data_IF_679375588373
#
_entry.id   IF_679375588373
#
_cell.length_a   1.000
_cell.length_b   1.000
_cell.length_c   1.000
_cell.angle_alpha   90.00
_cell.angle_beta   90.00
_cell.angle_gamma   90.00
#
_symmetry.space_group_name_H-M   'P 1'
#
loop_
_entity.id
_entity.type
_entity.pdbx_description
1 polymer ?
#
# COMPACT_ATOMS: atom_id res chain seq x y z
N UNK A 1 -4.71 -3.06 -22.64
CA UNK A 1 -4.78 -1.48 -22.12
C UNK A 1 -4.82 -1.31 -20.58
N UNK A 2 -5.67 -2.17 -19.90
CA UNK A 2 -6.03 -1.82 -18.73
C UNK A 2 -4.96 -1.61 -17.77
N UNK A 3 -3.91 -3.09 -17.37
CA UNK A 3 -2.65 -3.04 -16.90
C UNK A 3 -1.75 -2.33 -17.09
N UNK A 4 -1.46 -1.52 -18.31
CA UNK A 4 -0.81 -0.91 -18.76
C UNK A 4 -0.46 0.80 -17.47
N UNK A 5 -2.20 1.14 -18.33
CA UNK A 5 -2.75 1.98 -17.19
C UNK A 5 -2.50 2.23 -15.74
N UNK A 6 -2.30 0.85 -15.30
CA UNK A 6 -2.38 0.48 -14.08
C UNK A 6 -0.75 0.93 -13.29
N UNK A 7 0.11 0.12 -14.16
CA UNK A 7 1.95 0.18 -14.24
C UNK A 7 2.25 1.96 -14.29
N UNK A 8 1.55 2.46 -15.40
CA UNK A 8 1.86 3.78 -15.36
C UNK A 8 1.59 4.48 -14.22
N UNK A 9 0.63 4.37 -13.85
CA UNK A 9 -0.06 5.02 -12.38
C UNK A 9 0.74 4.81 -11.09
N UNK A 10 1.23 3.47 -11.12
CA UNK A 10 2.11 3.48 -10.15
C UNK A 10 3.46 3.53 -10.08
N UNK A 11 3.83 3.54 -11.08
CA UNK A 11 5.33 4.24 -11.58
C UNK A 11 5.34 6.17 -11.12
N UNK A 12 4.17 6.34 -11.35
CA UNK A 12 4.10 7.76 -11.26
C UNK A 12 3.72 7.97 -9.67
N UNK A 13 3.00 7.36 -8.59
CA UNK A 13 2.52 7.52 -7.53
C UNK A 13 4.06 7.09 -6.90
N UNK A 14 4.80 5.91 -7.35
CA UNK A 14 6.15 6.05 -6.72
C UNK A 14 7.41 6.93 -6.65
N UNK A 15 7.21 7.97 -7.80
CA UNK A 15 8.01 8.67 -8.35
C UNK A 15 7.89 10.09 -7.32
N UNK A 16 6.42 9.95 -7.19
CA UNK A 16 5.86 11.10 -6.21
C UNK A 16 6.52 10.80 -4.60
N UNK A 17 6.42 9.51 -4.25
CA UNK A 17 6.53 8.75 -3.18
C UNK A 17 8.06 9.07 -2.88
N UNK A 18 8.91 8.87 -3.82
CA UNK A 18 10.47 9.24 -3.08
C UNK A 18 10.78 10.64 -3.88
N UNK A 19 10.38 11.10 -4.68
CA UNK A 19 10.61 12.28 -5.33
C UNK A 19 9.99 13.04 -4.15
N UNK A 20 8.51 13.76 -4.31
CA UNK A 20 8.32 14.76 -4.15
C UNK A 20 8.06 14.48 -1.87
N UNK A 21 7.34 13.34 -1.90
CA UNK A 21 6.96 13.48 -0.60
C UNK A 21 8.58 12.97 0.58
N UNK A 22 9.34 12.38 -0.08
CA UNK A 22 10.84 12.45 0.67
C UNK A 22 10.89 13.75 0.98
N UNK A 23 11.04 14.71 0.79
CA UNK A 23 11.39 16.45 1.12
C UNK A 23 10.53 16.61 2.64
N UNK A 24 9.44 15.62 2.45
CA UNK A 24 8.56 16.00 3.52
C UNK A 24 8.55 15.15 4.65
N UNK A 25 9.70 14.38 4.70
CA UNK A 25 9.77 13.36 5.69
C UNK A 25 9.82 13.92 7.41
N UNK A 26 8.61 13.39 8.39
CA UNK A 26 8.89 13.81 9.32
C UNK A 26 9.30 12.86 10.23
N UNK A 27 10.85 13.37 10.71
CA UNK A 27 11.08 12.13 11.47
C UNK A 27 11.71 10.88 11.05
N UNK A 28 12.12 10.86 9.57
CA UNK A 28 12.37 9.87 8.61
C UNK A 28 11.54 9.37 8.18
N UNK A 29 10.26 9.51 8.47
CA UNK A 29 8.90 8.71 7.62
C UNK A 29 8.22 9.72 6.92
N UNK A 30 8.22 8.85 5.70
CA UNK A 30 7.03 9.51 4.63
C UNK A 30 6.04 8.76 4.60
N UNK A 31 4.68 8.95 4.14
CA UNK A 31 3.89 8.86 3.69
C UNK A 31 4.08 7.55 2.48
N UNK A 32 2.88 6.79 2.54
CA UNK A 32 2.71 5.43 1.51
C UNK A 32 1.91 5.04 0.58
N UNK A 33 1.92 6.19 -0.38
CA UNK A 33 1.30 6.72 -1.34
C UNK A 33 1.06 5.32 -1.85
N UNK A 34 1.44 3.83 -2.28
CA UNK A 34 0.99 2.70 -2.73
C UNK A 34 0.55 1.97 -1.93
N UNK A 35 0.39 2.13 -0.57
CA UNK A 35 -0.20 1.31 0.23
C UNK A 35 -1.21 1.95 0.12
N UNK A 36 -1.79 2.89 0.10
CA UNK A 36 -3.27 3.52 -0.02
C UNK A 36 -3.47 3.05 -1.25
N UNK A 37 -3.19 3.28 -2.00
CA UNK A 37 -3.40 2.30 -3.22
C UNK A 37 -3.94 1.05 -3.82
N UNK A 38 -3.10 0.37 -2.96
CA UNK A 38 -3.40 -1.33 -2.46
C UNK A 38 -4.67 -1.65 -1.77
N UNK A 39 -4.57 -0.32 -0.58
CA UNK A 39 -5.84 -0.72 0.14
C UNK A 39 -7.69 -0.46 -0.95
N UNK A 40 -7.60 0.64 -1.00
CA UNK A 40 -8.42 0.99 -2.18
C UNK A 40 -9.24 0.19 -3.03
N UNK A 41 -8.14 -0.10 -3.77
CA UNK A 41 -8.13 -1.14 -5.16
C UNK A 41 -8.49 -2.63 -4.20
N UNK A 42 -8.37 -2.97 -2.95
CA UNK A 42 -9.06 -4.28 -2.44
C UNK A 42 -9.96 -3.95 -1.79
N UNK A 43 -10.61 -2.85 -1.43
CA UNK A 43 -12.14 -2.60 -0.98
C UNK A 43 -12.77 -2.84 -2.40
N UNK A 44 -11.93 -2.75 -3.77
CA UNK A 44 -13.48 -2.79 -4.91
C UNK A 44 -13.81 -4.44 -4.85
N UNK A 45 -15.27 -4.41 -4.51
CA UNK A 45 -15.78 -5.78 -5.33
C UNK A 45 -15.89 -6.54 -6.36
N UNK A 46 -14.96 -7.95 -6.58
CA UNK A 46 -15.08 -8.00 -8.43
C UNK A 46 -14.64 -8.15 -9.28
N UNK A 47 -12.77 -7.64 -8.87
CA UNK A 47 -11.70 -7.56 -9.66
C UNK A 47 -10.54 -8.34 -8.85
N UNK A 48 -9.20 -8.73 -9.91
CA UNK A 48 -8.56 -9.32 -9.85
C UNK A 48 -7.01 -8.26 -9.88
N UNK A 49 -7.89 -7.32 -10.12
CA UNK A 49 -6.83 -5.74 -10.32
C UNK A 49 -5.79 -5.40 -9.37
N UNK A 50 -6.60 -5.64 -7.87
CA UNK A 50 -6.06 -5.52 -6.75
C UNK A 50 -4.97 -6.54 -6.60
N UNK A 51 -4.66 -7.50 -6.97
CA UNK A 51 -3.77 -8.66 -6.93
C UNK A 51 -2.37 -7.92 -7.90
N UNK A 52 -2.58 -7.47 -9.21
CA UNK A 52 -1.55 -6.48 -10.01
C UNK A 52 -1.21 -5.80 -9.09
N UNK A 53 -1.65 -4.45 -8.66
CA UNK A 53 -1.82 -3.66 -7.65
C UNK A 53 -0.98 -3.55 -6.74
N UNK A 54 -1.38 -4.53 -6.15
CA UNK A 54 -0.51 -5.11 -4.86
C UNK A 54 1.11 -5.92 -5.29
N UNK A 55 0.88 -6.57 -5.86
CA UNK A 55 2.64 -7.31 -6.73
C UNK A 55 3.51 -6.33 -6.95
N UNK A 56 2.95 -5.38 -7.60
CA UNK A 56 3.73 -3.91 -8.58
C UNK A 56 4.20 -3.23 -7.28
N UNK A 57 3.30 -2.59 -6.83
CA UNK A 57 3.63 -1.93 -5.92
C UNK A 57 4.69 -2.07 -4.65
N UNK A 58 4.42 -3.36 -4.57
CA UNK A 58 5.41 -3.92 -3.44
C UNK A 58 6.48 -4.07 -3.65
N UNK A 59 6.47 -4.40 -5.21
CA UNK A 59 7.82 -4.24 -6.19
C UNK A 59 8.56 -3.70 -5.86
N UNK A 60 8.35 -2.15 -6.41
CA UNK A 60 8.38 -1.22 -6.23
C UNK A 60 9.09 -0.58 -4.90
N UNK A 61 8.66 -1.08 -3.78
CA UNK A 61 8.96 -0.49 -2.54
C UNK A 61 10.41 -1.41 -2.00
N UNK A 62 10.19 -2.40 -2.71
CA UNK A 62 11.31 -3.57 -2.23
C UNK A 62 12.93 -2.88 -2.79
N UNK A 63 12.24 -2.65 -4.13
CA UNK A 63 13.86 -2.37 -4.81
C UNK A 63 14.47 -0.90 -4.12
N UNK A 64 13.97 0.03 -3.37
CA UNK A 64 14.13 1.16 -2.93
C UNK A 64 14.58 1.58 -1.40
N UNK A 65 13.51 0.47 -0.64
CA UNK A 65 13.14 0.82 0.84
C UNK A 65 14.84 0.09 1.32
N UNK A 66 15.44 -0.61 0.82
CA UNK A 66 16.77 -1.23 1.20
C UNK A 66 16.78 -2.62 2.28
N UNK A 67 15.22 -2.85 2.80
CA UNK A 67 14.99 -3.70 3.30
C UNK A 67 15.40 -5.11 2.39
N UNK A 68 14.88 -6.57 2.80
CA UNK A 68 15.51 -7.72 2.42
C UNK A 68 14.17 -7.17 1.11
N UNK A 69 14.24 -7.78 -0.38
CA UNK A 69 13.29 -8.17 -1.32
C UNK A 69 12.39 -8.96 -0.62
N UNK A 70 11.17 -8.86 -1.25
CA UNK A 70 10.17 -9.64 -1.10
C UNK A 70 9.33 -9.26 0.36
N UNK A 71 9.66 -8.07 0.98
CA UNK A 71 8.82 -7.72 2.28
C UNK A 71 7.83 -7.18 1.77
N UNK A 72 7.77 -6.15 1.25
CA UNK A 72 6.45 -5.14 0.59
C UNK A 72 5.50 -6.33 -0.27
N UNK A 73 5.89 -6.78 -1.07
CA UNK A 73 5.87 -7.54 -2.32
C UNK A 73 4.52 -8.62 -1.15
N UNK A 74 4.88 -9.43 -0.40
CA UNK A 74 4.35 -9.90 -0.04
C UNK A 74 3.28 -9.60 0.83
N UNK A 75 3.64 -8.48 1.80
CA UNK A 75 3.12 -8.16 2.82
C UNK A 75 1.76 -7.27 2.06
N UNK A 76 1.99 -6.76 0.64
CA UNK A 76 1.13 -5.74 -0.05
C UNK A 76 -0.12 -6.66 -0.36
N UNK A 77 0.60 -8.22 -1.03
CA UNK A 77 0.04 -9.32 -1.58
C UNK A 77 -1.41 -9.27 -0.43
N UNK A 78 -0.44 -10.19 0.82
CA UNK A 78 -1.82 -10.22 1.79
C UNK A 78 -2.51 -9.67 2.43
N UNK A 79 -2.45 -8.59 2.24
CA UNK A 79 -3.15 -6.98 2.88
C UNK A 79 -4.09 -6.93 2.01
N UNK A 80 -3.97 -6.75 0.50
CA UNK A 80 -4.51 -7.03 -0.55
C UNK A 80 -5.60 -8.10 -0.24
N UNK A 81 -5.59 -9.12 -0.41
CA UNK A 81 -6.25 -10.65 -0.14
C UNK A 81 -7.15 -10.91 1.07
N UNK A 82 -6.47 -10.52 2.37
CA UNK A 82 -7.34 -9.96 3.57
C UNK A 82 -8.46 -8.88 3.56
N UNK A 83 -8.21 -7.68 2.68
CA UNK A 83 -9.44 -6.95 2.61
C UNK A 83 -10.16 -7.17 1.67
N UNK A 84 -9.89 -7.75 0.57
CA UNK A 84 -10.98 -8.45 -0.59
C UNK A 84 -11.75 -9.54 0.56
N UNK A 85 -11.34 -10.66 0.67
CA UNK A 85 -11.83 -11.37 1.74
C UNK A 85 -13.20 -10.60 2.62
N UNK A 86 -12.65 -9.75 3.48
CA UNK A 86 -13.79 -9.09 4.03
C UNK A 86 -14.56 -7.96 3.35
N UNK A 87 -14.32 -7.51 2.42
CA UNK A 87 -15.51 -7.11 1.62
C UNK A 87 -16.29 -8.10 0.87
N UNK A 88 -15.24 -9.63 0.54
CA UNK A 88 -16.57 -10.33 0.22
C UNK A 88 -17.42 -10.92 1.22
N UNK A 89 -17.07 -11.23 1.93
CA UNK A 89 -17.91 -11.86 3.41
C UNK A 89 -18.40 -11.06 3.67
N UNK A 90 -18.85 -9.84 3.70
CA UNK A 90 -19.42 -8.91 4.78
C UNK A 90 -19.95 -7.75 3.31
N UNK A 91 -21.09 -8.21 2.96
CA UNK A 91 -21.79 -7.99 1.83
C UNK A 91 -22.82 -6.31 2.11
N UNK A 92 -22.48 -5.94 3.13
CA UNK A 92 -23.15 -4.55 3.91
C UNK A 92 -22.47 -3.53 4.64
N UNK A 93 -21.24 -3.52 4.04
CA UNK A 93 -20.36 -2.43 3.98
C UNK A 93 -20.49 -1.68 3.36
N UNK A 94 -21.66 -0.12 3.66
CA UNK A 94 -21.36 1.05 2.94
C UNK A 94 -19.54 1.43 3.02
N UNK A 95 -19.23 2.29 1.95
CA UNK A 95 -18.03 2.54 1.69
C UNK A 95 -18.29 4.27 2.64
N UNK A 96 -18.20 4.44 3.84
CA UNK A 96 -18.24 5.39 5.19
C UNK A 96 -17.28 5.59 5.35
N UNK A 97 -16.48 6.97 5.88
CA UNK A 97 -15.58 7.53 5.96
C UNK A 97 -14.71 6.80 7.58
N UNK A 98 -15.78 6.58 8.89
CA UNK A 98 -14.94 5.63 9.62
C UNK A 98 -14.76 4.49 9.03
N UNK A 99 -15.36 3.57 7.91
CA UNK A 99 -14.71 2.33 7.40
C UNK A 99 -13.58 2.24 7.03
N UNK A 100 -13.29 3.25 5.84
CA UNK A 100 -12.03 3.61 5.39
C UNK A 100 -10.62 4.43 6.47
N UNK A 101 -10.97 5.33 7.22
CA UNK A 101 -10.33 5.09 8.22
C UNK A 101 -9.73 4.38 9.00
N UNK A 102 -10.73 3.33 9.95
CA UNK A 102 -10.44 2.01 10.13
C UNK A 102 -10.05 0.91 9.60
N UNK A 103 -10.13 0.65 8.22
CA UNK A 103 -9.29 0.04 7.38
C UNK A 103 -7.92 0.61 7.58
N UNK A 104 -7.97 2.23 6.83
CA UNK A 104 -6.18 2.37 6.97
C UNK A 104 -5.68 2.20 7.69
N UNK A 105 -5.89 2.13 8.92
CA UNK A 105 -5.01 2.15 10.39
C UNK A 105 -5.05 0.72 10.29
N UNK A 106 -5.50 -0.28 9.81
CA UNK A 106 -5.17 -1.65 9.95
C UNK A 106 -4.14 -2.13 9.08
N UNK A 107 -4.64 -1.61 8.01
CA UNK A 107 -3.53 -1.68 6.62
C UNK A 107 -2.13 -0.78 7.13
N UNK A 108 -2.04 -0.18 7.74
CA UNK A 108 -0.53 0.25 7.79
C UNK A 108 0.06 0.07 9.27
N UNK A 109 -0.86 -1.03 10.08
CA UNK A 109 -0.42 -1.69 11.51
C UNK A 109 0.02 -3.62 10.79
N UNK A 110 -0.96 -3.41 9.78
CA UNK A 110 -0.79 -5.10 9.06
C UNK A 110 0.79 -4.76 8.31
N UNK A 111 0.96 -3.62 7.81
CA UNK A 111 1.95 -4.09 6.62
C UNK A 111 3.30 -4.06 7.83
N UNK A 112 3.26 -2.93 8.52
CA UNK A 112 4.33 -2.59 9.47
C UNK A 112 4.83 -3.78 10.32
N UNK A 113 3.84 -4.28 10.86
CA UNK A 113 4.10 -5.77 11.29
C UNK A 113 4.64 -6.61 10.85
N UNK A 114 4.15 -7.21 9.37
CA UNK A 114 5.00 -8.30 8.39
C UNK A 114 5.61 -7.70 8.04
N UNK A 115 6.44 -6.54 7.81
CA UNK A 115 7.78 -6.25 7.48
C UNK A 115 8.64 -6.63 8.20
N UNK A 116 8.42 -6.08 9.88
CA UNK A 116 9.01 -6.47 10.95
C UNK A 116 9.35 -7.57 11.23
N UNK A 117 8.16 -8.47 11.16
CA UNK A 117 8.22 -10.18 11.72
C UNK A 117 9.25 -11.13 10.38
N UNK A 118 8.62 -10.32 8.87
CA UNK A 118 9.65 -10.91 7.88
C UNK A 118 11.18 -10.66 8.28
N UNK A 119 11.49 -9.00 8.55
CA UNK A 119 12.93 -8.79 8.61
C UNK A 119 13.58 -9.40 9.88
N UNK A 120 13.02 -9.84 11.17
CA UNK A 120 13.47 -11.20 12.51
C UNK A 120 13.51 -12.36 11.66
N UNK A 121 12.56 -12.79 10.41
CA UNK A 121 12.79 -14.42 10.45
C UNK A 121 13.74 -14.34 9.70
N UNK A 122 14.50 -13.33 8.55
CA UNK A 122 15.10 -13.17 7.79
C UNK A 122 17.16 -13.15 8.61
N UNK A 123 16.64 -12.32 9.88
CA UNK A 123 17.71 -12.35 10.70
C UNK A 123 18.09 -13.74 11.31
N UNK A 124 17.19 -14.25 11.77
CA UNK A 124 16.96 -15.42 12.17
C UNK A 124 17.47 -16.96 11.18
N UNK A 125 17.36 -16.33 10.36
CA UNK A 125 18.00 -17.71 9.30
C UNK A 125 19.36 -17.23 8.83
N UNK A 126 19.95 -16.36 9.66
CA UNK A 126 21.47 -16.05 9.20
C UNK A 126 21.82 -15.05 8.04
N UNK A 127 20.97 -15.18 7.16
CA UNK A 127 21.16 -14.16 6.07
C UNK A 127 21.50 -12.59 6.27
N UNK A 128 21.61 -12.18 7.53
CA UNK A 128 21.85 -10.90 7.62
C UNK A 128 21.77 -10.86 9.52
N UNK A 129 22.57 -10.26 9.34
CA UNK A 129 23.53 -9.86 10.96
C UNK A 129 22.77 -9.22 11.84
N UNK A 130 22.25 -7.38 11.26
CA UNK A 130 21.28 -6.89 12.13
C UNK A 130 19.88 -6.19 11.22
N UNK A 131 19.07 -6.53 12.47
CA UNK A 131 17.44 -6.03 12.29
C UNK A 131 17.86 -4.82 11.53
N UNK A 132 16.80 -4.68 10.35
CA UNK A 132 16.55 -3.36 10.22
C UNK A 132 15.63 -2.36 10.48
N UNK A 133 14.39 -2.90 11.13
CA UNK A 133 13.45 -2.64 12.01
C UNK A 133 13.89 -2.40 13.57
N UNK A 134 13.86 -1.78 14.25
CA UNK A 134 14.01 -1.63 15.85
C UNK A 134 12.51 -1.68 16.65
N UNK A 135 11.81 -2.28 17.63
CA UNK A 135 10.93 -2.29 17.75
C UNK A 135 10.07 -1.12 18.29
N UNK A 136 11.25 -0.17 19.46
CA UNK A 136 11.07 1.40 19.51
C UNK A 136 11.04 1.77 18.74
N UNK A 137 10.71 2.04 17.25
CA UNK A 137 11.10 2.89 16.34
C UNK A 137 10.15 2.72 15.13
N UNK A 138 9.17 0.97 15.62
CA UNK A 138 8.24 0.83 15.22
C UNK A 138 7.22 1.66 15.54
N UNK A 139 6.62 1.71 16.86
CA UNK A 139 5.98 2.69 17.37
C UNK A 139 5.80 3.82 17.39
N UNK A 140 6.84 4.81 16.76
CA UNK A 140 6.72 6.12 16.04
C UNK A 140 6.35 6.45 15.01
N UNK A 141 7.01 5.49 14.47
CA UNK A 141 6.96 5.07 12.18
C UNK A 141 5.36 5.29 12.12
N UNK A 142 4.80 4.07 12.85
CA UNK A 142 3.15 3.51 12.96
C UNK A 142 2.28 4.81 13.20
N UNK A 143 2.75 5.72 14.04
CA UNK A 143 2.04 6.88 14.45
C UNK A 143 2.03 7.94 12.80
N UNK A 144 3.17 8.26 12.56
CA UNK A 144 3.62 9.47 12.32
C UNK A 144 3.05 9.01 10.71
N UNK A 145 3.00 7.69 9.94
CA UNK A 145 2.50 7.20 9.19
C UNK A 145 0.90 6.73 8.55
N UNK A 146 0.66 6.62 9.55
CA UNK A 146 -0.70 6.62 9.49
C UNK A 146 -1.64 8.03 9.78
N UNK A 147 -1.21 9.00 10.50
CA UNK A 147 -1.81 10.17 10.29
C UNK A 147 -1.52 11.29 8.63
N UNK A 148 -0.16 10.94 8.11
CA UNK A 148 0.55 11.29 6.90
C UNK A 148 -0.90 10.67 5.75
N UNK A 149 -1.02 9.41 6.01
CA UNK A 149 -1.56 8.61 4.97
C UNK A 149 -2.85 8.67 5.08
N UNK A 150 -3.50 9.22 6.48
CA UNK A 150 -4.61 9.86 6.39
C UNK A 150 -5.16 11.05 5.87
N UNK A 151 -4.42 12.04 5.99
CA UNK A 151 -4.21 13.14 5.12
C UNK A 151 -3.90 13.08 3.18
N UNK A 152 -3.59 12.09 3.28
CA UNK A 152 -3.72 12.15 1.65
C UNK A 152 -4.55 10.77 0.96
N UNK A 153 -5.32 10.39 2.50
CA UNK A 153 -6.66 9.50 1.67
C UNK A 153 -7.69 10.21 0.66
N UNK A 154 -8.09 10.99 0.66
CA UNK A 154 -9.09 11.73 0.56
C UNK A 154 -8.23 12.46 -0.77
N UNK A 155 -7.22 12.99 -1.62
CA UNK A 155 -6.69 12.62 -2.59
C UNK A 155 -6.54 11.56 -3.03
N UNK A 156 -6.38 10.49 -2.59
CA UNK A 156 -6.06 9.59 -3.07
C UNK A 156 -7.26 8.73 -3.73
N UNK A 157 -8.08 8.94 -3.05
CA UNK A 157 -9.69 8.55 -3.47
C UNK A 157 -10.10 9.08 -4.83
N UNK A 158 -10.16 10.11 -4.63
CA UNK A 158 -10.41 11.28 -6.00
C UNK A 158 -8.97 10.63 -7.54
N UNK A 159 -8.26 10.21 -6.97
CA UNK A 159 -7.22 9.78 -8.10
C UNK A 159 -7.50 8.73 -8.92
N UNK A 160 -7.64 7.50 -7.74
CA UNK A 160 -8.75 6.58 -8.15
C UNK A 160 -9.60 6.55 -8.90
N UNK A 161 -10.43 7.10 -8.43
CA UNK A 161 -12.18 7.33 -9.43
C UNK A 161 -11.31 8.11 -10.97
N UNK A 162 -10.42 8.43 -10.58
CA UNK A 162 -9.95 9.56 -12.22
C UNK A 162 -9.55 8.22 -13.03
N UNK A 163 -9.18 7.61 -12.10
CA UNK A 163 -8.01 6.47 -13.01
C UNK A 163 -9.02 5.61 -13.90
N UNK A 164 -10.33 5.33 -12.98
CA UNK A 164 -11.41 3.79 -13.21
C UNK A 164 -11.78 4.82 -14.65
N UNK A 165 -12.29 5.91 -14.45
CA UNK A 165 -12.83 6.97 -15.66
C UNK A 165 -12.07 7.04 -17.06
N UNK A 166 -10.95 7.37 -16.31
CA UNK A 166 -10.24 6.85 -18.02
C UNK A 166 -9.98 5.94 -18.23
N UNK A 167 -9.84 4.92 -17.47
CA UNK A 167 -9.01 3.37 -18.22
C UNK A 167 -10.69 2.85 -18.66
N UNK A 168 -11.92 3.35 -18.25
CA UNK A 168 -13.18 3.35 -18.63
C UNK A 168 -13.41 3.43 -20.37
N UNK A 169 -13.18 4.91 -20.13
CA UNK A 169 -13.40 5.47 -21.63
C UNK A 169 -12.28 5.21 -22.65
N UNK A 170 -11.24 4.58 -22.40
CA UNK A 170 -10.23 3.87 -23.44
C UNK A 170 -11.00 2.83 -23.55
N UNK A 171 -11.07 1.56 -22.55
CA UNK A 171 -11.83 0.54 -23.15
C UNK A 171 -13.17 0.24 -23.62
N UNK A 172 -13.98 1.29 -23.79
CA UNK A 172 -15.59 1.74 -24.63
C UNK A 172 -15.14 2.29 -26.02
N UNK A 173 -14.03 2.78 -26.51
CA UNK A 173 -13.86 3.12 -27.39
C UNK A 173 -13.11 2.58 -28.56
N UNK A 174 -13.01 1.07 -28.16
CA UNK A 174 -12.58 -0.26 -28.91
C UNK A 174 -13.52 -1.39 -28.72
#
# INVERSE_FOLDING_TARGET
MKYLAYLVFIILLFGLNIGFFSLFKLQGVAPNLLLIMVMLFALEKGGLDFFFIAVLSGFFLDFFSGAFFGGYSLGFLLLAFLLNLVVRNFAVFEMNWKFLTGTLLASVLFVDLFIWLYDLLIVKSGLTNTAFINFSLFKRQFLIQFFYNLLLLFPMLRLKDFLQELIQKFTYRF
#
